data_IF_834212187898
#
_entry.id   IF_834212187898
#
_cell.length_a   1.000
_cell.length_b   1.000
_cell.length_c   1.000
_cell.angle_alpha   90.00
_cell.angle_beta   90.00
_cell.angle_gamma   90.00
#
_symmetry.space_group_name_H-M   'P 1'
#
loop_
_entity.id
_entity.type
_entity.pdbx_description
1 polymer ?
#
# COMPACT_ATOMS: atom_id res chain seq x y z
N UNK A 1 -5.57 -21.54 -7.25
CA UNK A 1 -6.01 -20.81 -6.32
C UNK A 1 -6.89 -20.82 -5.41
N UNK A 2 -7.86 -21.66 -5.88
CA UNK A 2 -9.30 -22.02 -5.10
C UNK A 2 -8.86 -23.64 -4.02
N UNK A 3 -7.96 -23.91 -4.08
CA UNK A 3 -7.96 -25.11 -2.98
C UNK A 3 -7.56 -25.13 -1.54
N UNK A 4 -7.16 -23.82 -1.11
CA UNK A 4 -6.89 -23.82 0.17
C UNK A 4 -7.65 -22.15 0.68
N UNK A 5 -8.96 -22.55 0.47
CA UNK A 5 -9.86 -20.99 0.89
C UNK A 5 -10.40 -21.07 2.20
N UNK A 6 -10.31 -22.82 3.09
CA UNK A 6 -10.29 -23.17 3.88
C UNK A 6 -9.30 -21.62 5.26
N UNK A 7 -8.16 -22.26 4.44
CA UNK A 7 -6.63 -21.67 5.25
C UNK A 7 -6.99 -19.92 4.68
N UNK A 8 -7.13 -19.61 3.24
CA UNK A 8 -6.98 -18.12 3.32
C UNK A 8 -7.70 -17.34 3.48
N UNK A 9 -9.00 -17.52 4.05
CA UNK A 9 -9.86 -16.95 4.80
C UNK A 9 -10.00 -16.17 5.94
N UNK A 10 -9.03 -17.23 6.69
CA UNK A 10 -8.50 -16.86 8.35
C UNK A 10 -7.11 -15.96 8.23
N UNK A 11 -6.80 -16.36 6.70
CA UNK A 11 -4.99 -15.82 6.98
C UNK A 11 -5.35 -14.56 6.37
N UNK A 12 -6.59 -14.14 5.33
CA UNK A 12 -6.81 -12.23 4.93
C UNK A 12 -7.19 -11.96 5.68
N UNK A 13 -7.94 -12.29 6.58
CA UNK A 13 -8.89 -11.25 7.94
C UNK A 13 -7.60 -11.01 8.90
N UNK A 14 -6.63 -11.82 9.01
CA UNK A 14 -5.40 -11.60 10.44
C UNK A 14 -4.55 -10.46 9.87
N UNK A 15 -4.42 -10.90 8.22
CA UNK A 15 -3.67 -9.61 7.45
C UNK A 15 -4.42 -8.56 7.27
N UNK A 16 -5.19 -8.63 7.04
CA UNK A 16 -6.10 -6.77 7.26
C UNK A 16 -5.88 -6.50 8.56
N UNK A 17 -6.65 -7.05 9.77
CA UNK A 17 -6.04 -6.26 10.82
C UNK A 17 -4.98 -5.56 11.19
N UNK A 18 -3.73 -6.75 10.52
CA UNK A 18 -2.06 -6.22 10.79
C UNK A 18 -1.63 -4.83 9.71
N UNK A 19 -2.22 -5.17 8.55
CA UNK A 19 -2.08 -3.98 7.58
C UNK A 19 -2.68 -2.76 7.87
N UNK A 20 -4.20 -2.50 8.23
CA UNK A 20 -4.48 -1.48 8.83
C UNK A 20 -3.73 -0.63 9.65
N UNK A 21 -3.12 -1.07 10.84
CA UNK A 21 -2.75 -0.25 11.58
C UNK A 21 -1.22 0.08 10.47
N UNK A 22 -0.36 -0.83 9.67
CA UNK A 22 0.50 -0.52 9.28
C UNK A 22 0.39 0.46 7.83
N UNK A 23 -0.75 0.83 7.49
CA UNK A 23 -1.00 1.62 6.07
C UNK A 23 -1.13 2.75 7.12
N UNK A 24 -1.89 2.84 8.10
CA UNK A 24 -2.30 4.22 9.04
C UNK A 24 -0.94 4.76 9.70
N UNK A 25 -0.06 4.14 9.89
CA UNK A 25 1.06 4.20 10.73
C UNK A 25 2.16 4.91 9.61
N UNK A 26 2.23 4.23 8.66
CA UNK A 26 3.05 5.01 7.28
C UNK A 26 2.37 5.72 7.16
N UNK A 27 1.41 6.15 6.69
CA UNK A 27 0.97 7.38 5.96
C UNK A 27 1.23 8.78 7.32
N UNK A 28 1.42 8.51 8.48
CA UNK A 28 1.49 9.66 9.58
C UNK A 28 2.34 9.73 9.59
N UNK A 29 3.63 8.63 9.44
CA UNK A 29 5.08 8.93 9.20
C UNK A 29 5.57 9.72 8.13
N UNK A 30 5.01 9.25 7.09
CA UNK A 30 5.02 10.43 6.17
C UNK A 30 4.17 11.95 5.86
N UNK A 31 3.58 12.12 7.07
CA UNK A 31 3.43 13.28 6.66
C UNK A 31 2.00 13.79 5.90
N UNK A 32 1.81 12.91 5.03
CA UNK A 32 0.43 12.42 4.37
C UNK A 32 -0.56 12.13 5.30
N UNK A 33 -1.78 12.56 3.73
CA UNK A 33 -3.47 12.25 4.83
C UNK A 33 -3.34 11.11 5.29
N UNK A 34 -3.69 10.43 6.11
CA UNK A 34 -4.39 9.16 6.57
C UNK A 34 -4.51 8.42 5.52
N UNK A 35 -6.01 8.93 5.09
CA UNK A 35 -6.84 8.37 4.13
C UNK A 35 -6.12 8.04 2.63
N UNK A 36 -4.82 8.38 2.06
CA UNK A 36 -4.37 8.48 0.98
C UNK A 36 -3.31 6.98 1.04
N UNK A 37 -2.96 6.63 2.35
CA UNK A 37 -2.22 5.47 3.12
C UNK A 37 -3.25 4.39 2.98
N UNK A 38 -4.24 4.68 3.19
CA UNK A 38 -4.94 3.44 3.11
C UNK A 38 -5.67 3.12 2.46
N UNK A 39 -5.76 4.24 1.10
CA UNK A 39 -6.55 4.37 -0.21
C UNK A 39 -5.08 3.47 -0.86
N UNK A 40 -4.02 3.91 -0.73
CA UNK A 40 -3.12 3.29 -1.50
C UNK A 40 -2.67 1.61 -1.17
N UNK A 41 -2.98 1.14 0.47
CA UNK A 41 -3.57 -0.40 0.81
C UNK A 41 -4.56 -1.12 -0.10
N UNK A 42 -5.28 -0.45 -0.06
CA UNK A 42 -6.88 -1.18 -0.73
C UNK A 42 -6.54 -1.21 -2.50
N UNK A 43 -6.19 0.07 -2.63
CA UNK A 43 -6.06 -0.38 -4.61
C UNK A 43 -4.75 -1.33 -4.84
N UNK A 44 -3.62 -0.87 -4.16
CA UNK A 44 -2.32 -1.61 -4.53
C UNK A 44 -2.24 -3.53 -4.12
N UNK A 45 -3.39 -3.68 -3.06
CA UNK A 45 -3.55 -4.84 -3.05
C UNK A 45 -4.49 -5.44 -3.55
N UNK A 46 -5.77 -4.99 -4.71
CA UNK A 46 -6.47 -5.42 -5.19
C UNK A 46 -6.25 -5.30 -6.41
N UNK A 47 -5.45 -4.38 -7.02
CA UNK A 47 -4.43 -4.29 -8.44
C UNK A 47 -3.48 -5.30 -8.48
N UNK A 48 -2.64 -5.03 -7.90
CA UNK A 48 -1.23 -6.53 -7.77
C UNK A 48 -1.71 -7.11 -7.43
N UNK A 49 -2.60 -7.89 -6.37
CA UNK A 49 -3.46 -9.20 -6.01
C UNK A 49 -3.60 -9.34 -7.42
N UNK A 50 -4.77 -9.03 -8.30
CA UNK A 50 -5.27 -9.73 -9.38
C UNK A 50 -4.23 -9.74 -10.66
N UNK A 51 -3.30 -8.97 -10.71
CA UNK A 51 -2.34 -9.25 -11.86
C UNK A 51 -1.25 -9.78 -11.56
N UNK A 52 -0.49 -9.93 -10.15
CA UNK A 52 0.35 -10.85 -9.42
C UNK A 52 0.19 -12.24 -9.39
N UNK A 53 1.23 -12.81 -10.04
CA UNK A 53 1.29 -14.31 -9.87
C UNK A 53 1.75 -14.59 -8.66
N UNK A 54 1.98 -14.37 -7.64
CA UNK A 54 2.19 -14.52 -6.32
C UNK A 54 1.47 -14.92 -5.31
N UNK A 55 1.41 -16.27 -4.94
CA UNK A 55 0.59 -17.43 -3.86
C UNK A 55 0.62 -16.21 -2.52
N UNK A 56 1.71 -15.59 -1.95
CA UNK A 56 1.31 -14.81 -0.71
C UNK A 56 1.81 -13.95 -0.85
N UNK A 57 1.36 -13.08 -1.83
CA UNK A 57 2.30 -11.75 -1.96
C UNK A 57 1.01 -10.83 -1.24
N UNK A 58 1.29 -9.74 -0.26
CA UNK A 58 0.42 -8.73 -0.23
C UNK A 58 1.09 -7.21 -0.34
N UNK A 59 0.34 -6.47 -1.22
CA UNK A 59 0.22 -5.27 -1.69
C UNK A 59 0.36 -3.91 -1.19
N UNK A 60 0.76 -3.17 -0.72
CA UNK A 60 0.64 -1.86 0.16
C UNK A 60 1.56 -0.37 0.28
N UNK A 61 1.53 0.35 1.14
CA UNK A 61 2.71 1.09 1.42
C UNK A 61 3.92 0.80 1.85
N UNK A 62 5.04 0.58 1.09
CA UNK A 62 6.32 -0.48 2.16
C UNK A 62 6.78 0.47 3.01
N UNK A 63 7.29 0.43 4.68
CA UNK A 63 7.81 0.57 5.27
C UNK A 63 8.91 1.54 4.85
N UNK A 64 9.56 1.30 4.06
CA UNK A 64 10.83 1.76 3.24
C UNK A 64 10.88 3.30 2.70
N UNK A 65 8.98 3.36 2.40
CA UNK A 65 9.01 4.52 1.47
C UNK A 65 8.25 5.61 2.20
N UNK A 66 8.02 5.53 3.81
CA UNK A 66 7.64 6.75 4.39
C UNK A 66 8.97 7.57 4.35
N UNK A 67 9.92 7.85 4.89
CA UNK A 67 11.41 8.20 4.73
C UNK A 67 11.27 9.07 3.19
N UNK A 68 11.24 8.31 2.02
CA UNK A 68 11.20 9.00 0.68
C UNK A 68 10.03 9.58 0.58
N UNK A 69 8.39 9.48 1.05
CA UNK A 69 7.28 9.84 0.68
C UNK A 69 7.26 11.86 1.30
N UNK A 70 8.76 11.00 2.66
CA UNK A 70 8.50 12.67 4.03
C UNK A 70 9.19 13.41 2.94
N UNK A 71 10.46 13.22 3.08
CA UNK A 71 11.20 14.37 1.77
C UNK A 71 10.76 14.47 0.58
N UNK A 72 10.01 13.93 -0.45
CA UNK A 72 9.35 14.43 -1.26
C UNK A 72 8.30 15.58 -1.20
N UNK A 73 7.39 14.89 -0.15
CA UNK A 73 6.08 16.36 0.41
C UNK A 73 7.02 17.57 1.18
N UNK A 74 8.27 17.42 2.13
CA UNK A 74 8.87 18.61 2.12
C UNK A 74 9.57 19.53 0.62
N UNK A 75 9.68 18.92 -0.35
CA UNK A 75 10.16 19.54 -1.53
C UNK A 75 9.63 19.75 -2.76
N UNK A 76 8.40 19.28 -2.70
CA UNK A 76 7.84 19.28 -3.62
C UNK A 76 5.86 19.21 -3.11
N UNK A 77 5.18 19.82 -3.65
CA UNK A 77 3.74 20.01 -3.49
C UNK A 77 3.32 18.64 -3.91
N UNK A 78 1.68 18.18 -3.37
CA UNK A 78 1.24 16.92 -3.20
C UNK A 78 0.91 16.48 -4.64
N UNK A 79 0.45 17.22 -5.46
CA UNK A 79 -0.09 16.95 -6.77
C UNK A 79 1.08 16.99 -7.64
N UNK A 80 2.07 17.58 -7.21
CA UNK A 80 3.47 17.25 -8.01
C UNK A 80 3.90 15.62 -7.74
N UNK A 81 3.54 15.30 -6.60
CA UNK A 81 3.77 13.53 -5.37
C UNK A 81 2.74 12.46 -6.20
N UNK A 82 2.02 13.14 -6.52
CA UNK A 82 0.63 12.13 -7.30
C UNK A 82 1.20 11.77 -8.48
N UNK A 83 1.66 12.67 -9.64
CA UNK A 83 2.44 12.63 -11.26
C UNK A 83 3.48 11.59 -11.08
N UNK A 84 4.57 11.85 -9.76
CA UNK A 84 5.32 11.49 -9.75
C UNK A 84 5.30 10.14 -9.61
N UNK A 85 4.17 9.20 -8.39
CA UNK A 85 3.95 7.85 -8.13
C UNK A 85 3.20 7.58 -9.56
N UNK A 86 2.46 8.18 -10.37
CA UNK A 86 1.54 7.66 -11.39
C UNK A 86 2.42 7.44 -12.75
N UNK A 87 3.88 8.27 -12.66
CA UNK A 87 4.83 7.80 -13.85
C UNK A 87 5.59 6.80 -13.06
N UNK A 88 6.23 6.55 -11.75
CA UNK A 88 6.93 5.36 -10.83
C UNK A 88 6.35 4.31 -11.10
N UNK A 89 4.97 4.08 -11.29
CA UNK A 89 3.73 2.96 -11.56
C UNK A 89 3.37 2.46 -12.51
N UNK A 90 3.93 3.34 -13.84
CA UNK A 90 4.08 2.85 -15.73
C UNK A 90 5.29 2.48 -15.87
N UNK A 91 6.18 2.56 -14.93
CA UNK A 91 7.98 2.20 -15.18
C UNK A 91 7.67 0.82 -14.71
#
# INVERSE_FOLDING_TARGET
MLSHLKQDIPASIVVLFVALPLCLGIALASGAPLFSGLIAGIIGGIVVGSISDSAHGVSGPAAGLAVVVFEALHTMSFEIFLLAVVIGGVL
#
